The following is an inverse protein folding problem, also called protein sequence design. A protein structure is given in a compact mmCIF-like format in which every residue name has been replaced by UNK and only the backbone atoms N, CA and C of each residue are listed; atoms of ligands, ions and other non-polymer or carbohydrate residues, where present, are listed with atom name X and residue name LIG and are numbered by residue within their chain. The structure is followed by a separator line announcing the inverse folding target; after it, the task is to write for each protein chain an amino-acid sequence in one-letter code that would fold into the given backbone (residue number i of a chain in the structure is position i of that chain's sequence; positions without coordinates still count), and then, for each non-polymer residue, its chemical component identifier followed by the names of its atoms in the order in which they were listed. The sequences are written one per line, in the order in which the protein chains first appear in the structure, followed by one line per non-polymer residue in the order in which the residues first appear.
data_IF_706912528511
#
_entry.id   IF_706912528511
#
_cell.length_a   1.000
_cell.length_b   1.000
_cell.length_c   1.000
_cell.angle_alpha   90.00
_cell.angle_beta   90.00
_cell.angle_gamma   90.00
#
_symmetry.space_group_name_H-M   'P 1'
#
loop_
_entity.id
_entity.type
_entity.pdbx_description
1 polymer ?
#
# COMPACT_ATOMS: atom_id res chain seq x y z
N UNK A 1 8.21 7.90 11.70
CA UNK A 1 9.33 8.27 11.92
C UNK A 1 9.74 7.69 13.10
N UNK A 2 9.76 6.90 14.00
CA UNK A 2 10.38 5.79 15.08
C UNK A 2 11.18 4.36 14.30
N UNK A 3 9.68 4.18 13.73
CA UNK A 3 9.48 2.53 13.38
C UNK A 3 10.75 2.49 12.13
N UNK A 4 10.58 3.34 11.11
CA UNK A 4 11.61 3.34 10.21
C UNK A 4 12.85 3.57 10.43
N UNK A 5 13.16 4.29 10.74
CA UNK A 5 14.80 4.76 11.54
C UNK A 5 15.48 3.33 11.86
N UNK A 6 14.20 2.65 12.74
CA UNK A 6 15.02 1.62 13.54
C UNK A 6 15.37 0.51 12.41
N UNK A 7 14.26 0.35 11.21
CA UNK A 7 14.32 -0.78 9.99
C UNK A 7 15.94 -0.22 9.52
N UNK A 8 16.03 0.79 9.46
CA UNK A 8 17.20 1.62 8.21
C UNK A 8 18.12 1.30 9.36
N UNK A 9 18.53 1.45 10.60
CA UNK A 9 19.42 1.58 10.84
C UNK A 9 20.01 -0.11 11.51
N UNK A 10 19.55 -1.39 11.28
CA UNK A 10 19.80 -2.47 11.25
C UNK A 10 20.02 -3.06 10.05
N UNK A 11 21.33 -3.97 10.11
CA UNK A 11 21.72 -4.52 8.67
C UNK A 11 20.51 -6.04 8.67
N UNK A 12 20.34 -6.00 7.16
CA UNK A 12 19.76 -6.96 6.92
C UNK A 12 20.02 -7.20 5.44
N UNK A 13 19.82 -8.86 4.98
CA UNK A 13 20.61 -9.27 3.23
C UNK A 13 19.17 -9.24 2.81
N UNK A 14 17.76 -9.36 3.43
CA UNK A 14 16.59 -9.70 2.70
C UNK A 14 15.50 -8.92 4.08
N UNK A 15 14.83 -7.62 3.47
CA UNK A 15 13.90 -7.17 4.15
C UNK A 15 12.44 -7.41 3.35
N UNK A 16 11.80 -8.12 4.40
CA UNK A 16 10.31 -8.16 3.80
C UNK A 16 8.96 -7.06 5.12
N UNK A 17 8.41 -6.82 4.39
CA UNK A 17 7.55 -5.90 5.60
C UNK A 17 5.89 -6.06 5.07
N UNK A 18 4.87 -6.34 5.58
CA UNK A 18 3.70 -6.95 5.50
C UNK A 18 2.67 -6.47 6.74
N UNK A 19 1.70 -5.98 6.39
CA UNK A 19 0.52 -6.09 7.36
C UNK A 19 -0.53 -4.79 6.98
N UNK A 20 -1.34 -4.50 7.73
CA UNK A 20 -2.42 -2.91 7.15
C UNK A 20 -1.39 -1.46 7.68
N UNK A 21 -1.64 -1.44 6.27
CA UNK A 21 -0.64 0.17 6.04
C UNK A 21 -1.90 1.31 6.33
N UNK A 22 -3.23 0.71 6.18
CA UNK A 22 -4.38 2.21 6.87
C UNK A 22 -4.28 2.98 5.02
N UNK A 23 -3.47 2.73 3.98
CA UNK A 23 -3.63 3.45 2.97
C UNK A 23 -3.66 2.37 1.78
N UNK A 24 -3.70 3.69 0.07
CA UNK A 24 -3.53 2.68 -0.78
C UNK A 24 -2.52 3.17 -1.75
N UNK A 25 -1.54 2.23 -2.53
CA UNK A 25 -1.19 2.81 -3.50
C UNK A 25 -1.20 3.51 -4.58
N UNK A 26 -2.19 2.94 -5.17
CA UNK A 26 -2.70 3.42 -6.60
C UNK A 26 -4.28 3.39 -6.09
N UNK A 27 -5.38 4.45 -6.07
CA UNK A 27 -6.57 5.12 -6.00
C UNK A 27 -7.37 4.36 -7.40
N UNK A 28 -6.87 4.36 -8.60
CA UNK A 28 -7.64 3.74 -9.57
C UNK A 28 -7.36 2.41 -9.35
N UNK A 29 -6.32 1.47 -9.25
CA UNK A 29 -6.55 -0.17 -8.92
C UNK A 29 -7.40 -0.37 -7.57
N UNK A 30 -6.51 0.09 -6.24
CA UNK A 30 -6.91 -0.21 -5.19
C UNK A 30 -8.07 -0.01 -4.15
N UNK A 31 -8.83 1.01 -4.98
CA UNK A 31 -9.76 1.34 -4.25
C UNK A 31 -11.53 1.01 -5.56
N UNK A 32 -12.23 1.05 -5.20
CA UNK A 32 -13.55 0.41 -6.23
C UNK A 32 -14.33 1.92 -6.12
N UNK A 33 -14.99 1.87 -7.28
CA UNK A 33 -16.02 3.10 -7.32
C UNK A 33 -17.14 2.66 -6.05
N UNK A 34 -17.90 3.93 -5.50
CA UNK A 34 -19.00 3.89 -4.62
C UNK A 34 -19.68 4.03 -5.57
N UNK A 35 -20.75 3.45 -6.05
CA UNK A 35 -21.95 3.63 -7.31
C UNK A 35 -22.57 4.98 -6.49
N UNK A 36 -22.94 5.44 -7.45
CA UNK A 36 -23.74 6.66 -7.22
C UNK A 36 -23.18 8.43 -6.52
N UNK A 37 -21.71 8.73 -6.17
CA UNK A 37 -20.95 9.51 -5.61
C UNK A 37 -19.65 9.76 -6.53
N UNK A 38 -19.80 10.83 -7.33
CA UNK A 38 -18.59 11.70 -7.51
C UNK A 38 -17.75 12.09 -6.06
N UNK A 39 -17.27 11.29 -5.42
CA UNK A 39 -16.40 11.85 -4.63
C UNK A 39 -15.07 11.73 -4.98
N UNK A 40 -14.21 13.11 -4.68
CA UNK A 40 -12.78 12.81 -4.55
C UNK A 40 -12.07 11.82 -4.52
N UNK A 41 -11.18 11.19 -5.22
CA UNK A 41 -10.21 10.01 -5.16
C UNK A 41 -9.55 10.12 -4.51
N UNK A 42 -9.16 11.57 -4.28
CA UNK A 42 -8.03 11.74 -3.22
C UNK A 42 -8.09 11.75 -1.53
N UNK A 43 -7.57 10.91 -1.16
CA UNK A 43 -7.33 10.54 0.19
C UNK A 43 -7.47 8.90 0.44
N UNK A 44 -6.78 9.08 1.71
CA UNK A 44 -6.62 7.29 2.12
C UNK A 44 -5.55 6.83 1.54
N UNK A 45 -4.33 7.51 0.69
CA UNK A 45 -3.43 7.24 -0.11
C UNK A 45 -2.23 6.84 0.96
N UNK A 46 -0.63 5.99 0.50
CA UNK A 46 -0.12 5.67 1.44
C UNK A 46 1.18 7.52 1.28
N UNK A 47 0.88 7.26 2.95
CA UNK A 47 2.22 8.81 3.06
C UNK A 47 3.10 8.82 2.18
N UNK A 48 3.82 10.43 1.65
CA UNK A 48 4.58 10.73 1.03
C UNK A 48 5.95 10.51 1.45
N UNK A 49 6.18 9.82 2.91
CA UNK A 49 7.38 9.08 3.27
C UNK A 49 7.64 7.49 3.30
N UNK A 50 6.00 7.11 2.99
CA UNK A 50 6.40 5.76 2.81
C UNK A 50 6.75 5.46 1.34
N UNK A 51 6.65 6.51 0.13
CA UNK A 51 7.13 6.27 -0.99
C UNK A 51 7.98 6.49 -1.16
N UNK A 52 8.85 7.18 -0.24
CA UNK A 52 10.28 7.55 -0.02
C UNK A 52 10.91 6.43 0.26
N UNK A 53 10.63 5.78 1.99
CA UNK A 53 11.46 4.44 1.90
C UNK A 53 11.29 3.43 1.44
N UNK A 54 10.30 3.00 1.07
CA UNK A 54 10.30 1.95 -0.08
C UNK A 54 10.92 2.34 -1.64
N UNK A 55 11.20 3.54 -1.33
CA UNK A 55 12.74 3.34 -2.76
C UNK A 55 13.98 3.20 -2.36
N UNK A 56 14.08 4.34 -0.90
CA UNK A 56 15.39 4.19 -0.42
C UNK A 56 15.61 2.23 0.10
N UNK A 57 14.70 1.70 0.29
CA UNK A 57 14.73 0.42 1.17
C UNK A 57 14.64 -0.61 -0.53
N UNK A 58 14.25 -0.11 -1.92
CA UNK A 58 14.55 -1.12 -2.98
C UNK A 58 13.54 -2.20 -2.45
N UNK A 59 11.98 -1.78 -2.02
CA UNK A 59 10.73 -2.68 -1.69
C UNK A 59 9.98 -2.62 -3.08
N UNK A 60 9.12 -3.93 -3.20
CA UNK A 60 8.39 -3.86 -4.35
C UNK A 60 7.48 -4.23 -3.50
N UNK A 61 5.97 -4.00 -3.98
CA UNK A 61 4.68 -4.67 -3.90
C UNK A 61 4.69 -5.87 -4.55
N UNK A 62 5.08 -7.06 -3.54
CA UNK A 62 5.19 -8.63 -3.84
C UNK A 62 3.81 -9.07 -5.07
N UNK A 63 2.54 -8.48 -4.20
CA UNK A 63 1.01 -8.61 -5.14
C UNK A 63 1.06 -7.87 -6.26
N UNK A 64 1.30 -6.76 -6.02
CA UNK A 64 1.00 -5.60 -7.30
C UNK A 64 2.10 -6.16 -8.34
N UNK A 65 2.90 -6.29 -8.19
CA UNK A 65 4.17 -7.07 -9.07
C UNK A 65 3.80 -8.47 -10.00
N UNK A 66 3.01 -8.85 -9.37
CA UNK A 66 2.28 -10.56 -9.91
C UNK A 66 0.99 -10.19 -10.48
N UNK A 67 0.34 -9.46 -9.80
CA UNK A 67 -1.29 -8.72 -10.27
C UNK A 67 -1.33 -7.63 -10.79
N UNK A 68 -0.94 -7.24 -11.83
CA UNK A 68 0.02 -5.65 -12.26
C UNK A 68 -1.92 -5.09 -12.36
N UNK A 69 -2.56 -5.47 -12.95
CA UNK A 69 -4.03 -4.87 -13.44
C UNK A 69 -5.28 -5.08 -12.77
N UNK A 70 -5.37 -6.34 -11.92
CA UNK A 70 -6.28 -6.62 -10.89
C UNK A 70 -6.87 -5.93 -9.84
N UNK A 71 -8.09 -5.64 -10.15
CA UNK A 71 -8.99 -4.88 -8.75
C UNK A 71 -9.34 -6.03 -7.73
N UNK A 72 -8.46 -6.42 -6.86
CA UNK A 72 -8.45 -6.90 -5.66
C UNK A 72 -8.07 -6.23 -4.49
N UNK A 73 -9.33 -6.68 -3.42
CA UNK A 73 -9.15 -5.69 -2.07
C UNK A 73 -8.92 -6.52 -0.91
N UNK A 74 -8.90 -5.89 0.06
CA UNK A 74 -8.73 -6.73 1.64
C UNK A 74 -9.29 -6.03 2.35
N UNK A 75 -10.04 -4.99 2.68
CA UNK A 75 -11.29 -4.33 3.20
C UNK A 75 -12.60 -3.71 2.88
N UNK A 76 -13.33 -3.76 3.06
CA UNK A 76 -14.65 -3.06 3.54
C UNK A 76 -15.07 -1.99 4.21
N UNK A 77 -15.34 -0.33 3.64
CA UNK A 77 -15.84 0.40 4.71
C UNK A 77 -17.21 0.42 4.64
N UNK A 78 -17.58 -0.24 5.22
CA UNK A 78 -19.08 0.05 5.72
C UNK A 78 -19.83 1.12 5.51
N UNK A 79 -19.16 2.32 6.28
CA UNK A 79 -19.59 3.87 6.29
C UNK A 79 -19.69 4.63 4.51
N UNK A 80 -18.52 4.12 3.53
CA UNK A 80 -18.37 4.55 2.70
C UNK A 80 -18.68 3.78 1.28
N UNK A 81 -19.07 2.23 1.71
CA UNK A 81 -19.61 1.28 0.60
C UNK A 81 -18.69 1.41 -0.32
N UNK A 82 -17.10 1.53 0.33
CA UNK A 82 -16.01 1.21 -0.68
C UNK A 82 -14.86 0.26 -0.07
N UNK A 83 -14.37 -0.38 -0.98
CA UNK A 83 -13.40 -1.63 -1.22
C UNK A 83 -12.18 -0.80 -1.22
N UNK A 84 -11.33 -1.56 -0.83
CA UNK A 84 -9.69 -1.23 -0.58
C UNK A 84 -9.01 -2.06 -0.62
N UNK A 85 -7.75 -2.11 -1.52
CA UNK A 85 -6.25 -3.11 -0.81
C UNK A 85 -5.79 -2.36 0.31
N UNK A 86 -5.19 -2.34 1.30
CA UNK A 86 -4.48 -1.70 2.47
C UNK A 86 -3.82 -2.59 3.17
N UNK A 87 -4.17 -4.03 3.04
CA UNK A 87 -3.03 -5.13 3.37
C UNK A 87 -1.94 -4.97 2.09
N UNK A 88 -0.37 -5.20 2.14
CA UNK A 88 0.57 -5.49 1.77
C UNK A 88 1.55 -6.10 2.30
N UNK A 89 2.10 -6.82 1.38
CA UNK A 89 3.60 -7.13 1.52
C UNK A 89 4.87 -6.71 0.21
N UNK A 90 5.41 -6.30 0.99
CA UNK A 90 6.76 -5.50 0.76
C UNK A 90 7.64 -6.75 0.40
N UNK A 91 8.55 -6.62 -0.38
CA UNK A 91 9.71 -7.41 -0.36
C UNK A 91 11.70 -6.55 -1.02
N UNK A 92 12.35 -7.23 -0.90
CA UNK A 92 13.17 -6.41 -1.65
C UNK A 92 13.20 -7.37 -3.34
N UNK A 93 13.67 -6.91 -4.52
CA UNK A 93 13.81 -7.20 -5.61
C UNK A 93 14.97 -8.08 -5.17
N UNK A 94 15.55 -9.31 -5.78
CA UNK A 94 16.52 -10.27 -5.84
C UNK A 94 17.12 -9.83 -6.89
#
# INVERSE_FOLDING_TARGET
LLFDRRIIEQEYDDLLVMGDFNGVLNTALDKSKSEGKSKNTKGGELPRYFLKMKEDLNLVDIWRNMHRNEHDYTFLSNRHMTWTRIDMIWGNKS
#
